data_IF_524882828081
#
_entry.id   IF_524882828081
#
_cell.length_a   1.000
_cell.length_b   1.000
_cell.length_c   1.000
_cell.angle_alpha   90.00
_cell.angle_beta   90.00
_cell.angle_gamma   90.00
#
_symmetry.space_group_name_H-M   'P 1'
#
loop_
_entity.id
_entity.type
_entity.pdbx_description
1 polymer ?
#
# COMPACT_ATOMS: atom_id res chain seq x y z
N UNK A 1 -3.79 -14.62 17.21
CA UNK A 1 -3.55 -14.20 16.28
C UNK A 1 -2.91 -14.66 14.91
N UNK A 2 -4.35 -14.14 14.55
CA UNK A 2 -4.82 -15.54 13.49
C UNK A 2 -4.50 -14.60 11.89
N UNK A 3 -3.33 -15.07 11.49
CA UNK A 3 -2.75 -15.08 9.95
C UNK A 3 -3.33 -16.51 9.32
N UNK A 4 -3.86 -16.15 8.62
CA UNK A 4 -4.16 -17.25 7.41
C UNK A 4 -3.47 -17.55 6.49
N UNK A 5 -2.12 -18.04 6.46
CA UNK A 5 -0.62 -17.29 5.29
C UNK A 5 -0.27 -16.57 5.89
N UNK A 6 1.12 -16.58 6.41
CA UNK A 6 1.82 -15.84 7.07
C UNK A 6 2.01 -14.23 6.64
N UNK A 7 1.30 -14.09 6.05
CA UNK A 7 1.16 -12.63 5.34
C UNK A 7 0.59 -11.75 5.99
N UNK A 8 1.20 -10.34 6.15
CA UNK A 8 0.28 -9.22 6.57
C UNK A 8 -0.38 -8.67 5.58
N UNK A 9 -1.74 -8.13 6.09
CA UNK A 9 -2.88 -7.14 5.19
C UNK A 9 -1.23 -6.19 4.13
N UNK A 10 -0.69 -6.04 4.73
CA UNK A 10 0.37 -4.87 3.96
C UNK A 10 0.93 -5.77 2.69
N UNK A 11 1.63 -6.63 3.24
CA UNK A 11 2.13 -7.94 2.04
C UNK A 11 1.12 -8.57 0.99
N UNK A 12 -0.09 -8.95 1.57
CA UNK A 12 -1.24 -9.30 0.40
C UNK A 12 -1.60 -7.78 -0.73
N UNK A 13 -1.68 -6.99 -0.18
CA UNK A 13 -1.74 -5.57 -1.05
C UNK A 13 -0.53 -5.57 -1.63
N UNK A 14 0.36 -6.41 -1.41
CA UNK A 14 1.66 -5.42 -2.28
C UNK A 14 1.36 -6.49 -3.53
N UNK A 15 1.35 -7.66 -3.37
CA UNK A 15 1.07 -8.98 -4.24
C UNK A 15 0.23 -8.58 -5.14
N UNK A 16 -0.91 -8.15 -4.48
CA UNK A 16 -2.41 -7.34 -5.91
C UNK A 16 -2.24 -6.56 -6.72
N UNK A 17 -1.07 -5.79 -5.80
CA UNK A 17 -0.66 -4.39 -6.57
C UNK A 17 0.21 -4.57 -7.68
N UNK A 18 1.22 -5.56 -7.57
CA UNK A 18 2.67 -6.06 -7.86
C UNK A 18 2.31 -7.09 -9.02
N UNK A 19 1.02 -7.71 -9.00
CA UNK A 19 0.65 -8.44 -9.87
C UNK A 19 -0.61 -7.90 -11.04
N UNK A 20 -0.41 -6.56 -10.81
CA UNK A 20 -1.62 -5.77 -11.96
C UNK A 20 -0.47 -5.14 -12.48
N UNK A 21 0.00 -4.22 -11.66
CA UNK A 21 1.02 -3.26 -11.76
C UNK A 21 2.70 -3.40 -11.47
N UNK A 22 2.91 -4.35 -12.21
CA UNK A 22 4.96 -4.84 -12.04
C UNK A 22 5.41 -4.05 -12.10
N UNK A 23 5.56 -3.19 -13.38
CA UNK A 23 6.02 -1.73 -13.60
C UNK A 23 6.19 -0.99 -12.37
N UNK A 24 5.25 -0.08 -11.66
CA UNK A 24 5.33 0.34 -10.39
C UNK A 24 5.59 -0.31 -9.23
N UNK A 25 5.61 -1.42 -8.93
CA UNK A 25 5.43 -1.94 -7.59
C UNK A 25 6.93 -3.01 -7.46
N UNK A 26 7.23 -3.41 -8.76
CA UNK A 26 8.66 -4.58 -8.89
C UNK A 26 7.43 -5.71 -9.04
N UNK A 27 8.59 -6.39 -9.36
CA UNK A 27 8.14 -7.84 -9.42
C UNK A 27 8.52 -8.73 -7.58
N UNK A 28 7.37 -9.31 -6.96
CA UNK A 28 6.94 -9.68 -5.31
C UNK A 28 7.72 -11.14 -5.77
N UNK A 29 8.06 -11.48 -5.51
CA UNK A 29 8.69 -12.82 -5.41
C UNK A 29 9.51 -13.27 -3.43
N UNK A 30 9.68 -14.77 -3.51
CA UNK A 30 9.42 -14.96 -1.87
C UNK A 30 8.67 -15.23 -1.52
N UNK A 31 8.80 -15.86 -0.12
CA UNK A 31 7.97 -16.16 1.14
C UNK A 31 6.78 -15.36 1.56
N UNK A 32 6.46 -15.89 2.64
CA UNK A 32 5.67 -14.68 3.24
C UNK A 32 6.25 -13.41 4.13
N UNK A 33 7.01 -13.82 4.55
CA UNK A 33 8.13 -13.05 5.04
C UNK A 33 9.18 -11.89 4.24
N UNK A 34 9.16 -12.37 3.45
CA UNK A 34 9.90 -11.30 2.08
C UNK A 34 8.49 -10.80 2.23
N UNK A 35 8.01 -11.46 1.13
CA UNK A 35 7.00 -10.17 0.71
C UNK A 35 5.95 -9.38 1.65
N UNK A 36 6.51 -9.51 3.46
CA UNK A 36 5.78 -8.59 4.17
C UNK A 36 6.48 -7.26 4.33
N UNK A 37 8.12 -7.82 4.52
CA UNK A 37 9.28 -6.75 4.53
C UNK A 37 9.18 -5.99 3.40
N UNK A 38 9.35 -6.19 2.15
CA UNK A 38 9.02 -5.58 1.03
C UNK A 38 7.85 -4.59 1.27
N UNK A 39 7.15 -5.15 1.07
CA UNK A 39 5.34 -4.40 1.69
C UNK A 39 5.13 -3.01 2.50
N UNK A 40 6.54 -4.08 3.61
CA UNK A 40 6.33 -2.65 4.88
C UNK A 40 7.40 -1.55 4.47
N UNK A 41 8.66 -2.26 3.60
CA UNK A 41 9.75 -0.99 2.98
C UNK A 41 8.71 -0.17 2.18
N UNK A 42 7.91 -0.65 1.11
CA UNK A 42 6.92 0.40 -0.10
C UNK A 42 6.14 1.32 0.83
N UNK A 43 5.79 0.74 1.65
CA UNK A 43 4.70 1.92 2.81
C UNK A 43 5.57 2.75 3.26
N UNK A 44 7.13 2.65 3.78
CA UNK A 44 7.58 3.43 4.34
C UNK A 44 8.12 4.39 3.61
N UNK A 45 8.70 4.17 2.54
CA UNK A 45 8.99 4.95 1.51
C UNK A 45 7.86 6.19 0.71
N UNK A 46 6.95 5.25 0.81
CA UNK A 46 5.74 6.07 0.73
C UNK A 46 5.02 7.41 1.51
N UNK A 47 5.62 6.83 2.61
CA UNK A 47 5.29 7.83 4.11
C UNK A 47 6.24 8.82 4.49
N UNK A 48 7.58 8.31 3.90
CA UNK A 48 8.65 9.29 4.25
C UNK A 48 9.14 9.83 3.14
N UNK A 49 8.60 9.62 1.92
CA UNK A 49 8.74 10.84 0.62
C UNK A 49 8.13 11.80 1.02
N UNK A 50 8.69 13.26 -0.34
CA UNK A 50 8.36 14.51 0.09
C UNK A 50 6.92 14.21 -0.41
N UNK A 51 5.93 14.58 -0.29
CA UNK A 51 4.14 15.33 -0.42
C UNK A 51 3.32 15.28 0.48
N UNK A 52 2.06 15.57 0.31
CA UNK A 52 0.93 15.70 1.70
C UNK A 52 -0.32 14.68 0.72
N UNK A 53 -0.14 14.63 2.43
CA UNK A 53 -1.96 13.24 2.46
C UNK A 53 -2.99 14.15 2.22
N UNK A 54 -3.90 13.78 0.89
CA UNK A 54 -5.09 14.74 0.30
C UNK A 54 -6.34 13.80 1.10
N UNK A 55 -6.93 14.74 1.72
CA UNK A 55 -8.37 14.12 2.01
C UNK A 55 -8.68 13.75 0.74
N UNK A 56 -9.47 12.32 0.44
CA UNK A 56 -10.46 12.02 -0.75
C UNK A 56 -11.61 11.78 -0.04
N UNK A 57 -12.92 11.89 -0.76
CA UNK A 57 -14.22 11.52 -0.54
C UNK A 57 -14.84 10.06 -1.35
N UNK A 58 -14.78 9.38 -1.49
CA UNK A 58 -15.27 8.46 -2.43
C UNK A 58 -16.28 8.65 -2.51
N UNK A 59 -16.89 7.54 -4.05
CA UNK A 59 -18.87 8.06 -4.14
C UNK A 59 -19.72 7.49 -2.85
N UNK A 60 -19.33 6.69 -1.96
CA UNK A 60 -20.15 6.08 -0.83
C UNK A 60 -20.01 6.99 -0.12
N UNK A 61 -19.25 8.39 0.49
CA UNK A 61 -19.64 9.40 1.15
C UNK A 61 -18.43 8.86 1.92
N UNK A 62 -17.48 8.13 1.88
CA UNK A 62 -16.27 7.56 2.88
C UNK A 62 -15.10 8.80 2.63
N UNK A 63 -14.66 9.29 3.68
CA UNK A 63 -13.41 9.67 3.31
C UNK A 63 -11.91 9.09 3.98
N UNK A 64 -11.18 9.48 3.00
CA UNK A 64 -9.66 8.19 3.10
C UNK A 64 -8.42 9.56 3.41
N UNK A 65 -7.25 9.47 3.32
CA UNK A 65 -6.00 9.90 3.31
C UNK A 65 -5.28 9.01 2.39
N UNK A 66 -5.35 9.75 0.97
CA UNK A 66 -4.27 9.10 0.20
C UNK A 66 -3.01 10.41 -0.26
N UNK A 67 -1.73 9.42 -0.57
CA UNK A 67 -0.80 10.25 -0.89
C UNK A 67 0.11 9.24 -1.79
N UNK A 68 0.36 10.21 -3.22
CA UNK A 68 0.33 9.43 -4.44
C UNK A 68 1.62 10.50 -4.66
N UNK A 69 3.04 9.46 -5.35
CA UNK A 69 3.96 9.94 -5.24
C UNK A 69 4.01 9.54 -6.89
N UNK A 70 5.55 10.88 -7.47
CA UNK A 70 5.95 10.65 -8.78
C UNK A 70 5.88 9.26 -9.64
N UNK A 71 6.08 8.44 -8.97
CA UNK A 71 6.35 7.02 -9.01
C UNK A 71 5.43 6.44 -10.01
N UNK A 72 4.16 6.82 -9.44
CA UNK A 72 3.10 6.41 -9.83
C UNK A 72 2.58 5.10 -7.89
N UNK A 73 3.62 5.07 -7.14
CA UNK A 73 3.15 4.13 -6.15
C UNK A 73 2.23 5.43 -5.17
N UNK A 74 1.43 4.89 -4.03
CA UNK A 74 0.53 5.51 -3.19
C UNK A 74 0.28 4.55 -2.12
N UNK A 75 -0.23 5.41 -1.01
CA UNK A 75 -1.18 4.93 0.00
C UNK A 75 -2.54 5.22 0.32
N UNK A 76 -3.10 4.37 0.56
CA UNK A 76 -4.36 5.08 1.26
C UNK A 76 -4.43 4.26 2.49
N UNK A 77 -4.89 5.58 3.57
CA UNK A 77 -5.05 5.25 4.90
C UNK A 77 -6.71 5.91 5.36
N UNK A 78 -7.09 5.07 6.57
CA UNK A 78 -7.95 5.63 6.94
C UNK A 78 -8.09 6.78 7.99
N UNK A 79 -9.02 7.41 8.16
CA UNK A 79 -8.92 9.21 8.53
C UNK A 79 -8.23 9.12 9.94
N UNK A 80 -8.34 7.53 11.17
CA UNK A 80 -7.28 7.09 11.73
C UNK A 80 -5.76 6.67 12.08
N UNK A 81 -5.66 7.10 10.51
CA UNK A 81 -4.02 6.78 9.85
C UNK A 81 -3.90 5.14 10.03
N UNK A 82 -4.93 4.62 9.87
CA UNK A 82 -4.36 2.92 9.64
C UNK A 82 -4.28 2.79 8.25
N UNK A 83 -3.54 1.96 7.54
CA UNK A 83 -3.51 1.33 6.13
C UNK A 83 -4.19 0.73 5.47
N UNK A 84 -5.08 1.23 4.86
CA UNK A 84 -6.20 0.41 4.33
C UNK A 84 -5.85 0.40 2.80
N UNK A 85 -4.65 0.31 2.77
CA UNK A 85 -4.63 0.11 1.03
C UNK A 85 -3.29 0.53 0.28
N UNK A 86 -2.50 0.03 -0.73
CA UNK A 86 -2.08 0.54 -1.85
C UNK A 86 -2.86 1.17 -2.69
N UNK A 87 -2.26 2.41 -3.60
CA UNK A 87 -2.99 2.48 -4.61
C UNK A 87 -2.10 2.76 -5.65
N UNK A 88 -2.21 2.56 -6.95
CA UNK A 88 -1.94 3.07 -8.18
C UNK A 88 -2.20 3.85 -8.90
N UNK A 89 -1.82 4.46 -10.19
CA UNK A 89 -2.67 4.82 -11.60
C UNK A 89 -1.79 4.42 -12.71
#
# INVERSE_FOLDING_TARGET
>A
MDRKGGETVVGHALQKHAGRNPDIWGKVKGGPDQINQMALKHLQEILDAPGEFHRVKNPRGIEFLEKKLSDGRGVRLNLDGTFKGFIDQ
#
